data_IF_164327440799
#
_entry.id   IF_164327440799
#
_cell.length_a   1.000
_cell.length_b   1.000
_cell.length_c   1.000
_cell.angle_alpha   90.00
_cell.angle_beta   90.00
_cell.angle_gamma   90.00
#
_symmetry.space_group_name_H-M   'P 1'
#
loop_
_entity.id
_entity.type
_entity.pdbx_description
1 polymer ?
#
# COMPACT_ATOMS: atom_id res chain seq x y z
N UNK A 1 -3.37 -16.88 -1.11
CA UNK A 1 -4.15 -15.91 -1.77
C UNK A 1 -4.45 -15.71 -3.73
N UNK A 2 -5.33 -16.84 -3.95
CA UNK A 2 -5.92 -16.61 -5.34
C UNK A 2 -6.81 -15.12 -5.45
N UNK A 3 -6.46 -14.50 -6.35
CA UNK A 3 -7.15 -13.12 -7.04
C UNK A 3 -8.23 -13.92 -7.92
N UNK A 4 -9.29 -13.98 -7.26
CA UNK A 4 -10.16 -13.79 -8.47
C UNK A 4 -10.03 -13.13 -9.78
N UNK A 5 -9.69 -13.50 -11.24
CA UNK A 5 -8.97 -12.94 -11.77
C UNK A 5 -10.55 -12.63 -12.89
N UNK A 6 -10.83 -11.49 -13.56
CA UNK A 6 -12.39 -11.60 -14.30
C UNK A 6 -11.54 -11.78 -15.74
N UNK A 7 -12.35 -12.12 -16.91
CA UNK A 7 -11.84 -12.69 -17.89
C UNK A 7 -11.52 -11.46 -18.60
N UNK A 8 -10.07 -11.41 -19.73
CA UNK A 8 -9.55 -10.34 -20.39
C UNK A 8 -10.64 -9.99 -21.04
N UNK A 9 -12.21 -8.81 -20.62
CA UNK A 9 -13.16 -8.99 -22.34
C UNK A 9 -11.73 -7.50 -23.16
N UNK A 10 -12.04 -7.90 -24.44
CA UNK A 10 -11.22 -7.48 -25.34
C UNK A 10 -10.92 -5.71 -25.36
N UNK A 11 -9.56 -5.38 -25.74
CA UNK A 11 -9.48 -4.40 -25.84
C UNK A 11 -10.71 -3.17 -25.72
N UNK A 12 -11.01 -2.31 -25.05
CA UNK A 12 -11.68 -1.53 -25.21
C UNK A 12 -10.76 0.17 -25.68
N UNK A 13 -10.98 0.68 -26.52
CA UNK A 13 -10.17 1.79 -26.68
C UNK A 13 -10.66 3.06 -25.93
N UNK A 14 -10.12 3.11 -24.81
CA UNK A 14 -10.14 4.14 -23.71
C UNK A 14 -9.58 5.60 -24.38
N UNK A 15 -10.42 6.42 -24.20
CA UNK A 15 -10.17 7.84 -24.64
C UNK A 15 -8.97 8.17 -24.32
N UNK A 16 -8.57 8.84 -24.97
CA UNK A 16 -7.20 9.74 -25.25
C UNK A 16 -6.98 10.89 -24.22
N UNK A 17 -7.86 10.96 -22.95
CA UNK A 17 -7.90 11.86 -21.88
C UNK A 17 -8.01 10.97 -20.86
N UNK A 18 -7.32 10.06 -20.14
CA UNK A 18 -7.05 9.57 -18.68
C UNK A 18 -5.75 10.26 -18.68
N UNK A 19 -6.15 11.26 -18.14
CA UNK A 19 -4.55 11.88 -17.61
C UNK A 19 -3.72 11.29 -17.01
N UNK A 20 -2.70 10.82 -17.12
CA UNK A 20 -1.66 9.50 -15.96
C UNK A 20 -1.16 10.56 -15.36
N UNK A 21 -1.81 11.71 -14.95
CA UNK A 21 -0.71 12.49 -14.01
C UNK A 21 -0.43 11.93 -12.76
N UNK A 22 0.30 11.45 -12.16
CA UNK A 22 1.22 11.18 -11.08
C UNK A 22 1.33 12.24 -10.05
N UNK A 23 0.19 12.99 -9.04
CA UNK A 23 0.31 13.30 -7.93
C UNK A 23 1.41 13.59 -6.82
N UNK A 24 2.77 13.35 -6.81
CA UNK A 24 3.32 12.61 -5.82
C UNK A 24 3.32 13.36 -4.56
N UNK A 25 2.63 14.42 -3.97
CA UNK A 25 1.97 14.73 -2.78
C UNK A 25 1.16 14.25 -2.13
N UNK A 26 0.22 13.79 -3.11
CA UNK A 26 -1.23 12.64 -2.88
C UNK A 26 -0.83 11.38 -2.53
N UNK A 27 0.07 10.65 -3.52
CA UNK A 27 0.68 9.42 -2.84
C UNK A 27 1.38 9.74 -1.45
N UNK A 28 2.42 10.59 -1.14
CA UNK A 28 2.71 11.13 -0.30
C UNK A 28 2.20 10.56 0.61
N UNK A 29 0.90 11.27 0.83
CA UNK A 29 -0.11 11.37 2.11
C UNK A 29 -0.40 10.42 2.28
N UNK A 30 -1.12 9.94 1.26
CA UNK A 30 -1.41 8.48 1.72
C UNK A 30 -0.33 7.13 1.88
N UNK A 31 0.50 7.04 1.48
CA UNK A 31 1.38 6.42 2.18
C UNK A 31 1.67 6.70 3.38
N UNK A 32 1.81 8.10 3.89
CA UNK A 32 2.14 8.58 5.23
C UNK A 32 0.49 8.26 5.98
N UNK A 33 -0.48 7.89 5.74
CA UNK A 33 -1.60 7.92 6.12
C UNK A 33 -1.75 6.47 6.54
N UNK A 34 -1.63 5.80 5.72
CA UNK A 34 -1.48 4.48 5.74
C UNK A 34 -0.38 4.00 6.70
N UNK A 35 0.73 4.32 7.09
CA UNK A 35 1.65 4.16 7.79
C UNK A 35 0.93 4.37 9.07
N UNK A 36 0.77 5.76 9.39
CA UNK A 36 -0.16 6.35 10.79
C UNK A 36 -0.85 5.74 11.40
N UNK A 37 -1.72 5.04 10.23
CA UNK A 37 -2.98 4.14 10.96
C UNK A 37 -2.48 2.55 11.21
N UNK A 38 -1.44 2.21 10.77
CA UNK A 38 -0.20 0.63 11.01
C UNK A 38 0.01 1.04 12.30
N UNK A 39 0.54 2.28 12.51
CA UNK A 39 1.62 2.39 14.09
C UNK A 39 0.20 2.72 15.30
N UNK A 40 -0.95 3.61 15.28
CA UNK A 40 -2.20 3.60 16.01
C UNK A 40 -2.37 2.05 15.93
N UNK A 41 -3.17 0.98 14.85
CA UNK A 41 -3.30 -0.06 14.96
C UNK A 41 -2.60 -1.13 15.77
N UNK A 42 -1.11 -1.15 15.61
CA UNK A 42 0.05 -1.82 16.54
C UNK A 42 -0.87 -1.46 17.84
N UNK A 43 -0.80 -0.11 18.60
CA UNK A 43 -0.94 -0.08 19.81
C UNK A 43 -1.93 -0.59 20.14
N UNK A 44 -3.30 0.07 19.81
CA UNK A 44 -5.00 -0.01 19.88
C UNK A 44 -5.33 -1.54 20.04
N UNK A 45 -4.82 -2.37 18.98
CA UNK A 45 -5.35 -3.92 18.77
C UNK A 45 -4.54 -4.38 19.64
N UNK A 46 -3.60 -4.13 20.50
CA UNK A 46 -2.60 -4.46 21.47
C UNK A 46 -3.15 -4.52 23.10
N UNK A 47 -3.80 -3.69 23.18
CA UNK A 47 -4.18 -2.70 24.57
C UNK A 47 -4.77 -4.29 25.57
N UNK A 48 -5.41 -4.81 24.53
CA UNK A 48 -6.58 -6.11 25.58
C UNK A 48 -5.67 -7.07 25.70
N UNK A 49 -5.25 -7.69 24.92
CA UNK A 49 -4.32 -8.85 24.60
C UNK A 49 -4.11 -9.63 25.92
N UNK A 50 -3.08 -9.26 26.89
CA UNK A 50 -2.88 -9.83 27.70
C UNK A 50 -3.87 -9.98 28.78
N UNK A 51 -4.92 -8.84 29.17
CA UNK A 51 -6.26 -9.22 30.12
C UNK A 51 -6.83 -10.31 29.29
N UNK A 52 -7.34 -10.17 28.10
CA UNK A 52 -8.42 -11.35 27.16
C UNK A 52 -7.68 -12.75 27.82
N UNK A 53 -6.29 -12.49 27.16
CA UNK A 53 -5.63 -13.88 27.57
C UNK A 53 -5.67 -14.55 28.96
N UNK A 54 -5.48 -13.38 30.01
CA UNK A 54 -6.27 -14.04 31.31
C UNK A 54 -6.89 -14.58 31.71
N UNK A 55 -8.24 -13.49 31.40
CA UNK A 55 -9.87 -14.22 31.61
C UNK A 55 -10.38 -15.35 30.85
N UNK A 56 -9.01 -15.61 29.62
CA UNK A 56 -9.72 -16.69 28.95
C UNK A 56 -9.40 -18.09 29.47
N UNK A 57 -7.87 -18.19 30.58
CA UNK A 57 -7.73 -19.37 31.42
C UNK A 57 -8.07 -19.34 32.51
N UNK A 58 -8.54 -17.94 33.43
CA UNK A 58 -9.47 -18.08 34.44
C UNK A 58 -10.72 -19.08 34.70
N UNK A 59 -11.25 -18.12 33.32
CA UNK A 59 -12.76 -18.95 33.40
C UNK A 59 -12.70 -20.60 32.56
N UNK A 60 -11.70 -20.74 32.32
CA UNK A 60 -11.16 -22.03 31.85
C UNK A 60 -11.05 -23.41 32.59
N UNK A 61 -10.32 -22.79 33.99
CA UNK A 61 -9.45 -23.30 34.68
C UNK A 61 -11.04 -23.14 35.98
N UNK A 62 -11.80 -22.44 35.58
CA UNK A 62 -13.26 -22.72 36.63
C UNK A 62 -13.96 -23.49 36.35
N UNK A 63 -13.77 -23.77 34.62
CA UNK A 63 -14.57 -25.71 34.51
C UNK A 63 -15.87 -25.04 33.44
N UNK A 64 -15.77 -23.22 32.43
CA UNK A 64 -16.44 -22.67 31.84
C UNK A 64 -16.19 -22.62 30.23
N UNK A 65 -17.11 -23.42 29.87
CA UNK A 65 -16.85 -23.50 28.43
C UNK A 65 -16.17 -21.95 27.39
N UNK A 66 -16.98 -20.97 28.26
CA UNK A 66 -16.53 -19.35 27.91
C UNK A 66 -15.25 -19.25 27.77
N UNK A 67 -13.84 -19.60 28.97
CA UNK A 67 -12.89 -19.90 28.84
C UNK A 67 -12.07 -20.30 27.25
N UNK A 68 -12.39 -21.64 27.08
CA UNK A 68 -12.00 -22.13 25.62
C UNK A 68 -12.57 -20.83 24.33
N UNK A 69 -13.22 -20.47 24.59
CA UNK A 69 -14.35 -19.42 23.34
C UNK A 69 -13.59 -18.66 23.47
N UNK A 70 -13.26 -17.84 24.41
CA UNK A 70 -12.89 -16.58 24.60
C UNK A 70 -11.23 -16.31 24.18
N UNK A 71 -10.29 -17.79 24.10
CA UNK A 71 -9.01 -18.11 23.34
C UNK A 71 -9.34 -18.06 22.46
N UNK A 72 -10.22 -18.85 21.56
CA UNK A 72 -10.19 -18.92 20.16
C UNK A 72 -10.60 -17.14 19.67
N UNK A 73 -11.57 -16.71 20.24
CA UNK A 73 -11.58 -15.17 19.92
C UNK A 73 -10.25 -14.17 20.18
N UNK A 74 -9.62 -14.36 20.74
CA UNK A 74 -8.17 -13.90 21.06
C UNK A 74 -7.19 -13.89 20.20
N UNK A 75 -7.05 -15.38 19.89
CA UNK A 75 -6.42 -15.79 18.75
C UNK A 75 -6.68 -15.65 17.31
N UNK A 76 -7.81 -15.58 17.14
CA UNK A 76 -8.51 -14.64 15.64
C UNK A 76 -8.35 -12.81 16.06
N UNK A 77 -8.51 -12.64 16.62
CA UNK A 77 -8.48 -10.74 17.02
C UNK A 77 -6.75 -10.78 16.64
N UNK A 78 -5.74 -11.93 17.43
CA UNK A 78 -4.47 -11.67 17.05
C UNK A 78 -3.69 -11.69 15.40
N UNK A 79 -4.92 -12.26 14.71
CA UNK A 79 -4.29 -13.23 13.23
C UNK A 79 -5.16 -11.53 12.63
N UNK A 80 -6.05 -11.42 12.94
CA UNK A 80 -6.81 -10.71 11.60
C UNK A 80 -6.31 -8.86 12.10
N UNK A 81 -5.85 -8.50 13.08
CA UNK A 81 -5.23 -7.44 13.26
C UNK A 81 -3.98 -7.37 12.59
N UNK A 82 -3.02 -8.42 12.35
CA UNK A 82 -1.61 -9.43 12.08
C UNK A 82 -1.89 -8.71 10.79
N UNK A 83 -3.22 -9.25 10.14
CA UNK A 83 -2.99 -9.23 8.91
C UNK A 83 -3.46 -7.69 8.20
N UNK A 84 -4.32 -7.00 8.67
CA UNK A 84 -4.48 -5.07 8.89
C UNK A 84 -3.56 -4.76 8.36
N UNK A 85 -2.48 -4.85 9.93
CA UNK A 85 -1.12 -4.42 9.87
C UNK A 85 0.17 -4.09 8.66
N UNK A 86 0.02 -5.83 8.60
CA UNK A 86 0.80 -6.14 7.08
C UNK A 86 0.24 -5.05 6.00
N UNK A 87 -1.32 -5.38 5.44
CA UNK A 87 -2.01 -4.44 4.51
C UNK A 87 -1.26 -3.07 4.43
N UNK A 88 -1.56 -2.45 6.20
CA UNK A 88 -1.30 -1.19 6.13
C UNK A 88 0.09 -1.08 5.89
N UNK A 89 1.59 -1.77 6.20
CA UNK A 89 2.54 -2.02 5.62
C UNK A 89 2.92 -1.76 4.00
N UNK A 90 2.29 -2.77 3.39
CA UNK A 90 2.28 -3.01 1.85
C UNK A 90 1.79 -1.74 1.26
N UNK A 91 0.91 -0.84 1.79
CA UNK A 91 0.18 0.07 0.99
C UNK A 91 1.20 1.16 1.04
N UNK A 92 2.06 1.19 2.77
CA UNK A 92 2.85 2.46 2.68
C UNK A 92 3.99 2.44 1.92
N UNK A 93 4.55 1.01 1.57
CA UNK A 93 6.26 0.23 1.21
C UNK A 93 5.59 0.76 -0.57
N UNK A 94 4.66 0.04 -0.93
CA UNK A 94 4.06 0.39 -2.36
C UNK A 94 4.20 2.03 -3.18
N UNK A 95 3.69 2.95 -1.95
CA UNK A 95 3.38 4.13 -2.54
C UNK A 95 4.72 4.78 -2.24
N UNK A 96 5.55 4.54 -1.57
CA UNK A 96 6.87 4.94 -1.32
C UNK A 96 7.68 4.57 -2.40
N UNK A 97 7.36 3.29 -2.95
CA UNK A 97 8.31 2.74 -4.29
C UNK A 97 8.15 3.30 -5.26
N UNK A 98 6.54 3.51 -5.57
CA UNK A 98 6.02 4.15 -6.67
C UNK A 98 6.38 5.47 -6.92
N UNK A 99 6.60 6.33 -5.98
CA UNK A 99 7.23 7.24 -5.52
C UNK A 99 8.63 7.99 -6.07
N UNK A 100 9.46 6.83 -5.46
CA UNK A 100 11.02 6.76 -5.66
C UNK A 100 11.30 6.40 -7.32
N UNK A 101 10.09 5.58 -7.81
CA UNK A 101 10.71 5.32 -8.72
C UNK A 101 9.76 6.41 -10.36
N UNK A 102 8.84 6.98 -10.00
CA UNK A 102 8.67 8.17 -10.95
C UNK A 102 9.59 9.43 -10.63
N UNK A 103 10.03 9.15 -9.60
CA UNK A 103 11.24 10.62 -9.39
C UNK A 103 12.83 10.15 -10.28
N UNK A 104 12.75 8.85 -10.31
CA UNK A 104 13.74 8.06 -11.14
C UNK A 104 13.86 8.32 -12.35
N UNK A 105 12.50 7.63 -13.09
CA UNK A 105 12.12 8.00 -14.35
C UNK A 105 11.86 9.14 -14.87
N UNK A 106 11.84 10.40 -14.06
CA UNK A 106 11.49 11.71 -14.17
C UNK A 106 13.01 12.32 -14.51
N UNK A 107 13.99 12.11 -13.88
CA UNK A 107 15.65 12.21 -13.98
C UNK A 107 16.45 11.76 -15.10
N UNK A 108 15.63 9.89 -15.41
CA UNK A 108 15.92 9.46 -16.97
C UNK A 108 15.37 10.27 -17.91
N UNK A 109 14.02 10.40 -17.86
CA UNK A 109 13.46 10.93 -19.01
C UNK A 109 14.49 12.75 -19.41
N UNK A 110 14.60 13.37 -18.32
CA UNK A 110 15.09 15.11 -18.59
C UNK A 110 16.57 14.58 -19.15
N UNK A 111 17.29 13.81 -18.60
CA UNK A 111 18.86 13.38 -18.70
C UNK A 111 19.22 12.66 -20.32
N UNK A 112 18.40 11.63 -20.61
CA UNK A 112 18.11 10.96 -21.68
C UNK A 112 17.62 11.02 -22.67
N UNK A 113 16.54 11.78 -22.89
CA UNK A 113 16.08 11.95 -24.24
C UNK A 113 16.97 12.60 -25.87
N UNK A 114 16.50 11.60 -26.38
CA UNK A 114 16.99 11.57 -27.94
C UNK A 114 16.44 12.41 -28.73
N UNK A 115 16.86 12.72 -29.45
CA UNK A 115 16.58 13.19 -31.16
C UNK A 115 16.80 11.90 -32.08
N UNK A 116 16.21 11.68 -33.14
CA UNK A 116 15.98 10.85 -34.42
C UNK A 116 17.04 10.60 -34.86
N UNK A 117 18.33 11.18 -34.65
CA UNK A 117 19.61 11.94 -35.05
C UNK A 117 20.68 11.23 -33.62
N UNK A 118 19.79 10.79 -32.82
CA UNK A 118 20.40 10.60 -31.36
C UNK A 118 21.26 11.34 -30.44
N UNK A 119 21.07 12.96 -30.82
CA UNK A 119 21.36 14.10 -29.80
C UNK A 119 20.98 14.23 -28.90
N UNK A 120 21.11 14.48 -27.80
CA UNK A 120 20.45 14.74 -26.57
C UNK A 120 20.01 15.75 -26.78
N UNK A 121 18.23 15.67 -26.55
CA UNK A 121 17.26 16.82 -26.59
C UNK A 121 17.17 17.15 -25.02
N UNK A 122 18.11 18.75 -25.14
CA UNK A 122 18.11 19.60 -23.69
C UNK A 122 16.89 20.20 -23.63
N UNK A 123 16.22 21.10 -22.77
CA UNK A 123 15.12 21.43 -22.94
C UNK A 123 14.78 23.32 -23.47
N UNK A 124 16.26 23.48 -23.61
CA UNK A 124 16.65 24.26 -25.05
C UNK A 124 16.42 24.08 -26.46
N UNK A 125 17.06 23.17 -26.72
CA UNK A 125 16.79 22.69 -27.95
C UNK A 125 15.12 22.18 -28.41
N UNK A 126 14.30 22.08 -27.67
CA UNK A 126 13.09 21.56 -28.00
C UNK A 126 12.18 22.59 -29.13
N UNK A 127 12.65 24.01 -28.90
CA UNK A 127 11.98 24.79 -29.58
C UNK A 127 12.53 24.96 -30.96
N UNK A 128 13.53 24.34 -31.50
CA UNK A 128 14.19 24.22 -32.69
C UNK A 128 12.88 23.11 -33.47
N UNK A 129 12.59 22.21 -32.82
CA UNK A 129 11.35 21.22 -33.29
C UNK A 129 10.18 21.58 -33.44
N UNK A 130 9.72 22.41 -32.85
CA UNK A 130 8.22 22.67 -32.64
C UNK A 130 8.25 23.63 -33.68
N UNK A 131 7.22 23.77 -34.86
CA UNK A 131 7.34 24.64 -35.38
C UNK A 131 5.63 24.87 -35.88
#
# INVERSE_FOLDING_TARGET
MQLNQLPAEGGGGGSSDADLVVHDDQLGKLGNMAYDLREKFRVDSDFARPSTFTASVDLFNDGLDMGSALLELHDAWNTQTQTLKEACAHISNHLDFTRAQHSKDEVHIQTGMKDAAGHLMTVSRINDYIK
#
